data_IF_859186727517
#
_entry.id   IF_859186727517
#
_cell.length_a   1.000
_cell.length_b   1.000
_cell.length_c   1.000
_cell.angle_alpha   90.00
_cell.angle_beta   90.00
_cell.angle_gamma   90.00
#
_symmetry.space_group_name_H-M   'P 1'
#
loop_
_entity.id
_entity.type
_entity.pdbx_description
1 polymer ?
#
# COMPACT_ATOMS: atom_id res chain seq x y z
N UNK A 1 6.12 0.99 -23.48
CA UNK A 1 7.00 1.26 -22.10
C UNK A 1 6.32 0.82 -21.05
N UNK A 2 6.29 -0.32 -20.14
CA UNK A 2 5.37 -0.10 -18.42
C UNK A 2 6.35 0.60 -17.78
N UNK A 3 5.87 1.10 -17.15
CA UNK A 3 7.03 2.13 -16.52
C UNK A 3 6.97 1.13 -15.15
N UNK A 4 7.88 1.60 -14.36
CA UNK A 4 8.71 0.63 -13.49
C UNK A 4 7.38 0.98 -12.22
N UNK A 5 6.92 0.40 -11.41
CA UNK A 5 6.20 0.75 -10.41
C UNK A 5 7.05 1.22 -8.97
N UNK A 6 6.53 2.17 -8.55
CA UNK A 6 6.70 2.57 -7.36
C UNK A 6 5.98 2.29 -6.03
N UNK A 7 6.77 1.60 -5.17
CA UNK A 7 5.57 1.22 -3.93
C UNK A 7 5.29 1.59 -2.67
N UNK A 8 4.73 1.86 -1.81
CA UNK A 8 4.51 2.35 -0.24
C UNK A 8 4.19 1.48 0.16
N UNK A 9 4.76 1.07 0.86
CA UNK A 9 4.65 -0.21 2.41
C UNK A 9 4.56 0.42 4.03
N UNK A 10 3.08 1.25 4.44
CA UNK A 10 3.14 1.61 5.52
C UNK A 10 2.44 0.56 6.77
N UNK A 11 3.09 -0.47 7.07
CA UNK A 11 2.78 -1.38 7.77
C UNK A 11 3.85 -1.38 9.10
N UNK A 12 3.41 -1.28 10.28
CA UNK A 12 4.01 -1.17 11.47
C UNK A 12 4.42 -2.58 11.90
N UNK A 13 4.02 -3.81 11.81
CA UNK A 13 4.87 -4.81 11.70
C UNK A 13 5.91 -5.12 10.68
N UNK A 14 7.18 -5.43 11.31
CA UNK A 14 8.11 -5.68 10.22
C UNK A 14 8.20 -6.95 9.56
N UNK A 15 7.50 -8.09 9.88
CA UNK A 15 7.85 -9.35 9.33
C UNK A 15 6.65 -9.19 7.75
N UNK A 16 5.34 -8.38 8.61
CA UNK A 16 4.97 -8.26 6.94
C UNK A 16 5.25 -7.16 6.41
N UNK A 17 5.87 -6.39 6.98
CA UNK A 17 6.24 -5.44 5.39
C UNK A 17 7.51 -5.46 4.59
N UNK A 18 8.70 -6.99 5.78
CA UNK A 18 9.13 -7.70 4.75
C UNK A 18 8.91 -8.55 3.62
N UNK A 19 8.19 -9.01 4.18
CA UNK A 19 7.17 -10.34 3.71
C UNK A 19 6.48 -9.61 1.89
N UNK A 20 6.01 -8.42 2.47
CA UNK A 20 5.41 -7.78 1.10
C UNK A 20 6.00 -7.09 0.32
N UNK A 21 7.09 -6.54 0.89
CA UNK A 21 8.24 -6.01 0.12
C UNK A 21 9.17 -7.09 -0.74
N UNK A 22 9.41 -8.05 -0.28
CA UNK A 22 9.63 -9.31 -1.04
C UNK A 22 9.03 -9.69 -1.99
N UNK A 23 7.77 -9.95 -2.16
CA UNK A 23 7.24 -10.47 -3.17
C UNK A 23 6.99 -9.42 -4.26
N UNK A 24 6.72 -8.03 -3.34
CA UNK A 24 6.86 -6.82 -4.54
C UNK A 24 8.46 -7.04 -5.31
N UNK A 25 9.30 -6.97 -4.66
CA UNK A 25 10.57 -6.84 -5.25
C UNK A 25 10.94 -8.49 -6.27
N UNK A 26 10.30 -9.61 -6.00
CA UNK A 26 10.47 -10.42 -6.93
C UNK A 26 9.70 -10.42 -8.26
N UNK A 27 8.87 -10.21 -7.91
CA UNK A 27 8.01 -9.88 -9.00
C UNK A 27 8.30 -8.26 -10.23
N UNK A 28 8.69 -7.71 -9.14
CA UNK A 28 9.08 -6.59 -9.76
C UNK A 28 10.61 -6.21 -9.23
N UNK A 29 11.40 -6.65 -9.99
CA UNK A 29 13.00 -6.47 -9.70
C UNK A 29 13.58 -4.93 -9.82
N UNK A 30 12.95 -4.48 -10.32
CA UNK A 30 13.21 -2.57 -10.81
C UNK A 30 12.15 -1.96 -10.26
N UNK A 31 11.29 -2.48 -9.46
CA UNK A 31 10.92 -1.39 -8.82
C UNK A 31 11.18 -0.95 -7.68
N UNK A 32 10.71 0.37 -7.18
CA UNK A 32 11.11 1.31 -6.06
C UNK A 32 10.32 0.98 -5.00
N UNK A 33 10.79 0.60 -3.55
CA UNK A 33 9.63 -0.09 -2.28
C UNK A 33 9.72 1.14 -1.48
N UNK A 34 9.52 2.20 -1.14
CA UNK A 34 9.36 3.04 -0.03
C UNK A 34 8.94 1.76 1.40
N UNK A 35 9.99 1.41 2.43
CA UNK A 35 8.98 1.23 3.89
C UNK A 35 8.70 2.35 4.53
N UNK A 36 7.98 2.70 5.45
CA UNK A 36 7.44 3.29 6.28
C UNK A 36 6.99 2.21 7.28
N UNK A 37 7.14 3.01 8.38
CA UNK A 37 6.87 2.40 9.75
C UNK A 37 5.77 3.13 10.46
N UNK A 38 5.44 4.04 10.33
CA UNK A 38 4.38 5.03 11.09
C UNK A 38 3.95 5.46 9.85
N UNK A 39 2.78 6.29 9.87
CA UNK A 39 1.99 7.53 8.85
C UNK A 39 3.08 8.74 8.90
N UNK A 40 3.92 9.13 9.93
CA UNK A 40 4.09 10.43 9.42
C UNK A 40 5.52 10.03 8.53
N UNK A 41 6.23 8.82 9.13
CA UNK A 41 7.62 8.86 7.82
C UNK A 41 6.94 8.27 6.44
N UNK A 42 5.98 7.20 6.39
CA UNK A 42 5.09 7.32 4.87
C UNK A 42 4.83 8.74 4.22
N UNK A 43 4.37 9.91 5.34
CA UNK A 43 4.18 11.20 4.39
C UNK A 43 5.56 11.51 4.20
N UNK A 44 5.95 11.63 4.89
CA UNK A 44 7.66 12.42 4.68
C UNK A 44 8.25 11.26 3.24
N UNK A 45 8.17 10.00 3.17
CA UNK A 45 8.39 9.33 2.00
C UNK A 45 7.81 9.64 0.86
N UNK A 46 6.63 9.80 1.20
CA UNK A 46 5.51 10.28 -0.22
C UNK A 46 6.15 11.11 -0.89
N UNK A 47 6.36 12.38 -0.10
CA UNK A 47 6.97 13.70 -0.75
C UNK A 47 7.99 13.40 -1.60
N UNK A 48 8.77 12.43 -1.33
CA UNK A 48 9.88 12.08 -2.51
C UNK A 48 9.74 11.22 -3.35
N UNK A 49 8.45 10.58 -3.92
CA UNK A 49 7.96 9.94 -4.72
C UNK A 49 7.52 10.88 -6.10
N UNK A 50 7.79 9.80 -7.36
CA UNK A 50 6.68 10.62 -8.64
C UNK A 50 6.54 9.42 -9.36
N UNK A 51 5.25 9.47 -9.80
CA UNK A 51 4.48 8.66 -10.58
C UNK A 51 3.35 8.06 -9.85
N UNK A 52 3.17 6.68 -11.11
CA UNK A 52 2.07 5.87 -10.09
C UNK A 52 2.27 5.21 -9.00
N UNK A 53 1.91 5.67 -8.04
CA UNK A 53 2.39 4.91 -6.63
C UNK A 53 0.98 3.55 -6.58
N UNK A 54 1.70 2.71 -6.04
CA UNK A 54 0.25 1.57 -5.55
C UNK A 54 1.03 1.90 -3.81
N UNK A 55 0.17 1.44 -2.71
CA UNK A 55 0.22 2.04 -1.51
C UNK A 55 -0.31 1.02 -0.67
N UNK A 56 0.30 0.36 0.32
CA UNK A 56 -0.12 -1.16 0.94
C UNK A 56 -0.51 -0.21 2.58
N UNK A 57 -1.52 -0.33 3.06
CA UNK A 57 -1.38 0.85 4.01
C UNK A 57 -2.07 -0.18 5.07
N UNK A 58 -1.79 -0.14 6.48
CA UNK A 58 -2.59 -0.41 7.92
C UNK A 58 -3.48 0.87 7.95
N UNK A 59 -4.21 0.64 7.20
CA UNK A 59 -5.18 1.63 7.69
C UNK A 59 -7.20 1.06 7.68
N UNK A 60 -7.90 1.93 8.71
CA UNK A 60 -9.09 1.39 8.60
C UNK A 60 -9.73 2.53 7.52
N UNK A 61 -10.85 1.62 6.94
CA UNK A 61 -11.39 2.83 5.75
C UNK A 61 -11.76 4.14 5.62
N UNK A 62 -12.49 4.30 6.97
CA UNK A 62 -12.76 5.85 6.83
C UNK A 62 -11.69 6.81 7.67
N UNK A 63 -10.29 5.96 7.52
CA UNK A 63 -9.00 6.96 7.95
C UNK A 63 -8.68 7.17 6.86
N UNK A 64 -9.01 6.78 5.63
CA UNK A 64 -8.14 7.41 3.97
C UNK A 64 -8.67 8.63 3.85
N UNK A 65 -9.89 9.13 4.31
CA UNK A 65 -10.74 10.58 3.81
C UNK A 65 -10.27 11.29 5.31
N UNK A 66 -10.01 10.77 6.09
CA UNK A 66 -9.64 11.91 7.37
C UNK A 66 -8.41 12.05 7.94
N UNK A 67 -7.69 11.05 7.61
CA UNK A 67 -6.35 11.65 7.99
C UNK A 67 -5.32 12.06 6.92
N UNK A 68 -4.13 13.13 7.13
CA UNK A 68 -3.07 13.76 6.04
C UNK A 68 -2.58 12.60 5.36
N UNK A 69 -2.29 11.33 5.88
CA UNK A 69 -1.62 10.24 4.68
C UNK A 69 -2.64 9.83 3.51
N UNK A 70 -3.99 9.29 3.97
CA UNK A 70 -4.71 9.15 3.05
C UNK A 70 -5.04 9.99 2.09
N UNK A 71 -5.46 11.09 2.77
CA UNK A 71 -5.43 12.98 1.75
C UNK A 71 -4.31 12.76 0.70
N UNK A 72 -2.93 12.70 1.22
CA UNK A 72 -1.60 12.99 0.16
C UNK A 72 -1.80 11.35 -0.42
N UNK A 73 -2.09 10.44 -0.41
CA UNK A 73 -2.05 9.16 -0.85
C UNK A 73 -3.46 9.63 -2.76
N UNK A 74 -4.90 10.06 -1.90
CA UNK A 74 -5.58 10.05 -2.63
C UNK A 74 -5.19 11.72 -3.98
N UNK A 75 -4.80 12.47 -3.40
CA UNK A 75 -3.86 13.76 -4.14
C UNK A 75 -3.32 13.22 -5.03
N UNK A 76 -2.47 12.23 -4.85
CA UNK A 76 -1.49 11.35 -5.62
C UNK A 76 -2.13 10.38 -6.41
N UNK A 77 -3.11 10.00 -6.89
CA UNK A 77 -3.69 9.39 -7.52
C UNK A 77 -3.49 7.65 -7.66
N UNK A 78 -2.81 7.50 -6.04
CA UNK A 78 -2.28 6.28 -5.84
C UNK A 78 -3.41 5.44 -5.40
N UNK A 79 -2.75 3.93 -6.43
CA UNK A 79 -3.86 2.86 -6.35
C UNK A 79 -3.55 2.41 -4.51
N UNK A 80 -4.70 2.20 -3.65
CA UNK A 80 -4.75 1.96 -2.58
C UNK A 80 -5.01 0.80 -2.06
N UNK A 81 -4.35 0.19 -0.93
CA UNK A 81 -4.43 -1.21 -1.02
C UNK A 81 -4.42 -1.35 0.81
N UNK A 82 -5.65 -1.58 1.53
CA UNK A 82 -6.01 -1.13 2.64
C UNK A 82 -5.53 -2.87 3.39
N UNK A 83 -4.70 -2.58 4.60
CA UNK A 83 -4.72 -4.18 5.29
C UNK A 83 -5.28 -3.79 7.25
N UNK A 84 -5.48 -4.49 7.95
CA UNK A 84 -5.89 -4.36 9.35
C UNK A 84 -7.30 -5.15 9.47
N UNK A 85 -7.37 -5.18 10.55
CA UNK A 85 -8.97 -6.12 11.23
C UNK A 85 -10.16 -5.44 10.52
N UNK A 86 -10.08 -3.26 10.78
CA UNK A 86 -11.10 -3.07 10.10
C UNK A 86 -11.02 -3.00 8.91
N UNK A 87 -10.05 -3.39 7.85
CA UNK A 87 -10.05 -2.86 6.77
C UNK A 87 -10.51 -3.95 5.80
N UNK A 88 -10.63 -5.47 6.36
CA UNK A 88 -10.56 -6.76 6.26
C UNK A 88 -11.98 -6.95 5.92
N UNK A 89 -12.20 -6.02 7.78
CA UNK A 89 -13.73 -6.39 7.55
C UNK A 89 -14.90 -5.55 6.73
N UNK A 90 -14.48 -4.30 6.88
CA UNK A 90 -15.48 -3.22 5.94
C UNK A 90 -14.85 -2.36 4.44
N UNK A 91 -13.45 -2.96 4.37
CA UNK A 91 -12.91 -1.83 3.63
C UNK A 91 -13.53 -2.22 1.55
N UNK A 92 -13.35 -3.26 1.68
CA UNK A 92 -14.42 -3.68 0.20
C UNK A 92 -15.46 -3.46 -0.43
N UNK A 93 -16.25 -3.14 1.21
CA UNK A 93 -17.77 -2.35 1.13
C UNK A 93 -17.72 -1.29 1.06
N UNK A 94 -16.33 -0.58 1.52
CA UNK A 94 -16.45 1.44 1.06
C UNK A 94 -15.69 1.56 0.22
N UNK A 95 -15.37 0.29 -1.00
CA UNK A 95 -15.00 0.54 -2.53
C UNK A 95 -13.60 0.87 -2.27
N UNK A 96 -12.77 0.24 -1.22
CA UNK A 96 -11.37 -0.09 -1.24
C UNK A 96 -10.50 -1.37 -1.93
N UNK A 97 -9.83 -1.34 -2.37
CA UNK A 97 -8.74 -3.18 -2.55
C UNK A 97 -8.03 -3.15 -1.16
N UNK A 98 -8.22 -4.62 -1.13
CA UNK A 98 -7.95 -4.96 0.52
C UNK A 98 -7.01 -6.12 0.50
N UNK A 99 -5.91 -6.33 1.13
CA UNK A 99 -5.27 -7.51 1.40
C UNK A 99 -5.54 -8.31 2.50
N UNK A 100 -6.66 -9.19 2.35
CA UNK A 100 -6.89 -10.53 3.44
C UNK A 100 -5.75 -11.08 3.91
N UNK A 101 -5.98 -11.47 5.36
CA UNK A 101 -4.87 -12.01 6.23
C UNK A 101 -5.18 -13.37 6.45
N UNK A 102 -5.03 -14.61 6.54
CA UNK A 102 -3.37 -14.75 5.84
C UNK A 102 -3.53 -14.70 4.20
N UNK A 103 -2.63 -13.99 3.49
CA UNK A 103 -2.31 -13.37 2.22
C UNK A 103 -1.18 -14.38 1.32
N UNK A 104 -1.14 -14.61 0.24
CA UNK A 104 0.09 -15.31 -0.56
C UNK A 104 0.54 -14.18 -1.57
N UNK A 105 2.11 -15.01 -2.38
CA UNK A 105 2.09 -13.68 -3.23
C UNK A 105 0.88 -13.29 -4.70
N UNK A 106 0.40 -14.37 -4.80
CA UNK A 106 -0.54 -14.83 -5.89
C UNK A 106 -1.88 -13.38 -5.53
N UNK A 107 -1.97 -13.69 -4.30
CA UNK A 107 -3.39 -12.69 -3.40
C UNK A 107 -2.68 -11.38 -3.62
N UNK A 108 -1.92 -11.00 -3.40
CA UNK A 108 -0.57 -9.31 -3.33
C UNK A 108 -0.70 -9.03 -4.67
N UNK A 109 -0.18 -10.16 -5.63
CA UNK A 109 0.21 -9.30 -7.44
C UNK A 109 -1.18 -8.59 -7.52
N UNK A 110 -2.75 -10.13 -7.53
CA UNK A 110 -3.62 -9.72 -8.06
C UNK A 110 -4.11 -8.24 -7.63
N UNK A 111 -3.83 -7.75 -6.49
CA UNK A 111 -3.97 -6.65 -5.98
C UNK A 111 -3.53 -5.21 -7.01
N UNK A 112 -2.13 -5.29 -7.53
CA UNK A 112 -1.66 -4.63 -8.48
C UNK A 112 -1.99 -4.25 -9.81
N UNK A 113 -2.46 -5.74 -10.09
CA UNK A 113 -2.96 -5.41 -11.77
C UNK A 113 -4.46 -4.97 -12.07
N UNK A 114 -4.43 -4.77 -12.78
CA UNK A 114 -5.81 -4.21 -13.53
C UNK A 114 -6.99 -5.15 -14.08
#
# INVERSE_FOLDING_TARGET
>A
MTSVPTFLVCISDAFVAEDITGILLEAYPAARVENAHSRDDALDRLAGLSGPVVAFVFMPPEAVSSTPLGQALIGMMARLVLMGNDAEERGENAGFRVLQRPFRAADLLALIED
#
